data_IF_678773559499
#
_entry.id   IF_678773559499
#
_cell.length_a   1.000
_cell.length_b   1.000
_cell.length_c   1.000
_cell.angle_alpha   90.00
_cell.angle_beta   90.00
_cell.angle_gamma   90.00
#
_symmetry.space_group_name_H-M   'P 1'
#
loop_
_entity.id
_entity.type
_entity.pdbx_description
1 polymer ?
#
# COMPACT_ATOMS: atom_id res chain seq x y z
N UNK A 1 0.84 5.76 -3.08
CA UNK A 1 0.60 5.37 -4.70
C UNK A 1 -0.47 6.23 -5.38
N UNK A 2 -1.57 6.48 -4.19
CA UNK A 2 -2.86 7.27 -4.96
C UNK A 2 -3.26 8.39 -5.19
N UNK A 3 -2.16 9.33 -4.87
CA UNK A 3 -1.93 10.86 -4.72
C UNK A 3 -2.04 11.50 -6.24
N UNK A 4 -3.39 11.92 -6.56
CA UNK A 4 -3.36 12.11 -7.63
C UNK A 4 -3.09 13.76 -8.02
N UNK A 5 -2.84 14.66 -7.09
CA UNK A 5 -2.37 16.44 -7.17
C UNK A 5 -1.11 16.50 -7.92
N UNK A 6 -0.98 16.68 -8.74
CA UNK A 6 0.33 17.18 -9.56
C UNK A 6 1.29 18.27 -8.33
N UNK A 7 0.95 18.85 -7.70
CA UNK A 7 1.58 19.29 -6.41
C UNK A 7 2.51 18.59 -5.67
N UNK A 8 1.56 17.63 -5.35
CA UNK A 8 2.32 16.73 -4.59
C UNK A 8 2.95 15.47 -5.06
N UNK A 9 3.90 15.91 -5.95
CA UNK A 9 4.90 15.32 -6.75
C UNK A 9 5.95 14.41 -5.58
N UNK A 10 6.23 13.10 -5.58
CA UNK A 10 7.18 12.47 -5.02
C UNK A 10 8.43 12.78 -4.88
N UNK A 11 8.89 13.42 -4.29
CA UNK A 11 10.64 13.77 -4.48
C UNK A 11 11.63 12.13 -4.29
N UNK A 12 11.47 11.72 -5.37
CA UNK A 12 12.38 10.16 -5.34
C UNK A 12 14.15 10.81 -5.28
N UNK A 13 14.65 9.94 -4.62
CA UNK A 13 16.21 9.91 -4.25
C UNK A 13 16.70 8.93 -5.61
N UNK A 14 18.08 9.18 -6.30
CA UNK A 14 18.91 8.03 -6.96
C UNK A 14 20.11 8.02 -6.13
N UNK A 15 20.58 7.05 -5.83
CA UNK A 15 21.89 6.21 -5.39
C UNK A 15 23.53 6.37 -6.21
N UNK A 16 23.91 7.95 -6.70
CA UNK A 16 25.09 7.86 -7.07
C UNK A 16 26.17 6.77 -7.28
N UNK A 17 26.73 6.53 -8.64
CA UNK A 17 27.54 5.59 -8.23
C UNK A 17 28.55 5.77 -7.49
N UNK A 18 29.57 4.92 -6.97
CA UNK A 18 30.65 4.97 -6.04
C UNK A 18 29.79 5.21 -4.70
N UNK A 19 28.52 5.17 -4.81
CA UNK A 19 28.24 5.76 -2.98
C UNK A 19 28.38 4.12 -2.30
N UNK A 20 29.03 4.42 -1.46
CA UNK A 20 28.79 3.02 -0.54
C UNK A 20 28.19 2.84 1.22
N UNK A 21 27.85 4.21 1.14
CA UNK A 21 27.69 4.37 2.54
C UNK A 21 26.23 4.52 2.36
N UNK A 22 25.49 5.08 1.84
CA UNK A 22 24.04 5.01 1.58
C UNK A 22 23.46 3.97 1.25
N UNK A 23 22.33 3.51 2.02
CA UNK A 23 22.03 2.18 2.25
C UNK A 23 20.62 3.14 2.06
N UNK A 24 19.78 3.12 0.34
CA UNK A 24 18.87 3.85 0.41
C UNK A 24 17.65 2.78 -0.21
N UNK A 25 16.22 3.25 0.62
CA UNK A 25 15.11 2.21 0.45
C UNK A 25 13.72 3.55 0.42
N UNK A 26 13.18 2.50 -1.01
CA UNK A 26 11.83 3.84 -1.31
C UNK A 26 10.75 2.76 -1.55
N UNK A 27 9.76 3.00 -0.49
CA UNK A 27 8.72 1.82 -0.83
C UNK A 27 7.21 2.33 -1.03
N UNK A 28 6.97 1.92 -1.98
CA UNK A 28 5.35 2.21 -2.36
C UNK A 28 4.16 1.71 -2.11
N UNK A 29 3.35 2.49 -0.78
CA UNK A 29 2.31 2.13 -0.37
C UNK A 29 1.24 2.53 -1.29
N UNK A 30 -0.43 1.78 -0.82
CA UNK A 30 -1.63 2.69 -0.91
C UNK A 30 -1.99 3.35 -0.24
N UNK A 31 -2.60 4.39 -0.93
CA UNK A 31 -3.59 5.96 -0.32
C UNK A 31 -2.64 6.87 -0.83
N UNK A 32 -3.41 7.96 -0.52
CA UNK A 32 -2.91 9.33 -0.75
C UNK A 32 -1.60 10.06 0.10
N UNK A 33 -1.58 11.03 0.28
CA UNK A 33 -0.78 11.72 1.54
C UNK A 33 -0.64 11.68 2.80
N UNK A 34 -2.01 12.04 3.25
CA UNK A 34 -2.12 11.71 4.35
C UNK A 34 -2.69 10.23 4.94
N UNK A 35 -2.65 9.41 4.07
CA UNK A 35 -3.13 7.84 3.98
C UNK A 35 -1.87 7.65 4.30
N UNK A 36 -0.68 8.04 4.11
CA UNK A 36 0.63 7.33 4.54
C UNK A 36 1.30 7.88 5.63
N UNK A 37 1.55 9.39 5.84
CA UNK A 37 1.92 10.24 7.19
C UNK A 37 0.88 10.31 8.05
N UNK A 38 -0.16 9.83 8.14
CA UNK A 38 -0.98 9.92 8.97
C UNK A 38 -2.36 11.52 9.12
N UNK A 39 -2.78 11.44 9.71
CA UNK A 39 -3.75 12.80 9.95
C UNK A 39 -5.59 12.59 8.82
N UNK A 40 -5.97 11.58 8.82
CA UNK A 40 -7.23 10.89 8.72
C UNK A 40 -7.40 10.60 9.66
N UNK A 41 -9.09 10.32 9.73
CA UNK A 41 -9.83 9.48 11.06
C UNK A 41 -10.00 8.24 10.92
N UNK A 42 -9.79 7.69 9.93
CA UNK A 42 -8.78 6.05 9.39
C UNK A 42 -7.46 6.04 9.45
N UNK A 43 -6.68 5.82 10.09
CA UNK A 43 -5.10 5.08 10.06
C UNK A 43 -4.73 4.44 9.53
N UNK A 44 -5.54 3.62 9.67
CA UNK A 44 -4.93 1.48 9.16
C UNK A 44 -3.60 2.15 8.44
N UNK A 45 -3.77 2.61 7.35
CA UNK A 45 -2.46 2.76 6.07
C UNK A 45 -1.40 3.40 6.95
N UNK A 46 -1.75 4.10 7.23
CA UNK A 46 -0.68 5.02 8.40
C UNK A 46 0.01 4.54 9.85
N UNK A 47 -0.82 3.67 10.02
CA UNK A 47 -0.01 2.62 11.03
C UNK A 47 0.73 1.45 10.25
N UNK A 48 0.64 1.02 9.21
CA UNK A 48 0.90 0.23 8.50
C UNK A 48 2.59 0.89 8.04
N UNK A 49 2.74 2.06 7.33
CA UNK A 49 3.82 3.03 7.10
C UNK A 49 4.45 3.16 8.43
N UNK A 50 4.29 3.58 9.75
CA UNK A 50 4.47 3.93 10.77
C UNK A 50 5.45 2.71 11.28
N UNK A 51 4.39 1.63 11.40
CA UNK A 51 5.11 0.01 11.28
C UNK A 51 6.17 -0.47 11.28
N UNK A 52 6.29 0.25 9.55
CA UNK A 52 7.68 -0.39 8.76
C UNK A 52 8.55 0.76 8.85
N UNK A 53 8.33 1.90 9.58
CA UNK A 53 9.30 2.98 9.62
C UNK A 53 10.08 2.47 10.46
N UNK A 54 9.08 2.25 11.82
CA UNK A 54 10.04 2.06 12.82
C UNK A 54 10.91 0.86 13.24
N UNK A 55 10.53 -0.22 12.31
CA UNK A 55 10.93 -1.80 11.52
C UNK A 55 12.68 -1.38 10.81
N UNK A 56 13.10 -0.05 9.91
CA UNK A 56 13.71 0.16 9.44
C UNK A 56 14.84 1.05 10.70
N UNK A 57 13.94 1.90 11.65
CA UNK A 57 14.85 2.38 12.54
C UNK A 57 15.27 2.01 13.68
N UNK A 58 14.81 1.02 14.27
CA UNK A 58 15.24 0.25 15.42
C UNK A 58 16.42 -0.40 15.34
N UNK A 59 17.04 -1.27 14.18
CA UNK A 59 18.20 -1.85 13.91
C UNK A 59 18.92 -0.40 14.07
N UNK A 60 18.90 0.85 13.95
CA UNK A 60 20.06 1.85 14.06
C UNK A 60 19.81 2.56 15.41
N UNK A 61 19.38 1.89 16.27
CA UNK A 61 19.35 2.13 17.71
C UNK A 61 18.35 2.96 17.76
N UNK A 62 17.36 3.67 16.95
CA UNK A 62 15.74 4.46 17.00
C UNK A 62 15.36 3.30 17.99
N UNK A 63 14.77 3.47 19.54
CA UNK A 63 14.02 2.87 20.60
C UNK A 63 12.23 3.68 20.28
N UNK A 64 11.34 2.55 20.38
CA UNK A 64 10.10 2.77 20.47
C UNK A 64 9.26 2.78 21.35
N UNK A 65 8.34 3.12 22.39
CA UNK A 65 7.87 2.52 23.37
C UNK A 65 6.70 1.91 22.87
N UNK A 66 6.67 0.46 23.17
CA UNK A 66 6.16 -0.46 23.00
C UNK A 66 4.24 -0.40 23.71
N UNK A 67 4.12 -0.23 24.47
CA UNK A 67 2.80 0.51 24.88
C UNK A 67 2.25 1.49 24.28
N UNK A 68 2.91 2.65 23.82
CA UNK A 68 2.35 3.97 22.96
C UNK A 68 2.36 2.99 21.65
N UNK A 69 3.07 2.29 20.94
CA UNK A 69 2.59 1.58 19.42
C UNK A 69 1.57 0.93 19.80
N UNK A 70 1.35 0.34 20.39
CA UNK A 70 0.27 -0.99 20.56
C UNK A 70 -1.26 -0.52 20.83
N UNK A 71 -0.85 0.74 21.68
CA UNK A 71 -2.26 1.47 21.99
C UNK A 71 -2.88 2.08 20.72
N UNK A 72 -1.21 2.51 19.66
CA UNK A 72 -1.82 3.21 18.65
C UNK A 72 -2.23 2.26 17.54
N UNK A 73 -1.84 0.91 17.18
CA UNK A 73 -2.00 0.12 16.58
C UNK A 73 -4.02 -0.77 16.80
N UNK A 74 -3.88 -0.74 18.69
CA UNK A 74 -5.42 -0.90 18.72
C UNK A 74 -6.22 -0.13 18.97
N UNK A 75 -5.93 1.26 18.45
CA UNK A 75 -6.54 2.33 18.18
C UNK A 75 -7.31 2.18 16.83
N UNK A 76 -6.47 1.88 15.85
CA UNK A 76 -6.55 1.77 14.43
C UNK A 76 -7.76 0.53 14.66
N UNK A 77 -7.62 -0.42 15.01
CA UNK A 77 -8.25 -1.74 15.15
C UNK A 77 -9.87 -1.16 15.44
N UNK A 78 -10.13 -0.08 17.01
CA UNK A 78 -10.94 0.24 17.16
C UNK A 78 -11.73 0.89 16.63
N UNK A 79 -11.28 1.73 15.49
CA UNK A 79 -11.80 2.51 14.71
C UNK A 79 -12.47 1.60 13.75
N UNK A 80 -12.08 0.82 12.60
CA UNK A 80 -11.94 0.09 12.03
C UNK A 80 -13.36 -1.03 12.23
N UNK A 81 -13.44 -1.18 13.86
CA UNK A 81 -14.22 -1.78 14.27
C UNK A 81 -15.82 -1.26 14.68
N UNK A 82 -15.65 0.26 14.86
CA UNK A 82 -16.77 1.18 14.73
C UNK A 82 -17.33 1.85 13.80
N UNK A 83 -16.50 1.80 12.82
CA UNK A 83 -16.60 2.48 11.29
C UNK A 83 -15.92 1.13 9.79
N UNK A 84 -16.59 -0.19 10.26
CA UNK A 84 -16.04 -0.71 9.18
C UNK A 84 -16.47 0.05 7.47
N UNK A 85 -17.66 1.17 7.57
CA UNK A 85 -17.66 1.73 6.03
C UNK A 85 -17.92 3.10 6.40
N UNK A 86 -16.77 3.96 6.98
CA UNK A 86 -16.51 5.51 7.05
C UNK A 86 -17.05 6.08 6.45
N UNK A 87 -17.43 7.43 6.83
CA UNK A 87 -18.09 8.25 6.28
C UNK A 87 -17.32 9.07 5.16
N UNK A 88 -18.17 8.82 3.71
CA UNK A 88 -17.47 8.90 2.45
C UNK A 88 -18.11 10.55 2.66
N UNK A 89 -17.41 11.55 1.91
CA UNK A 89 -17.96 12.88 1.98
C UNK A 89 -19.15 12.90 0.82
N UNK A 90 -20.47 13.03 0.95
CA UNK A 90 -20.71 13.71 -0.18
C UNK A 90 -20.08 14.22 -0.89
N UNK A 91 -19.99 14.30 -2.37
CA UNK A 91 -19.52 15.08 -3.63
C UNK A 91 -19.48 16.25 -3.66
N UNK A 92 -19.10 16.54 -2.42
CA UNK A 92 -19.75 18.27 -1.96
C UNK A 92 -18.60 18.95 -2.78
N UNK A 93 -18.66 19.96 -3.89
CA UNK A 93 -17.83 20.08 -5.49
C UNK A 93 -18.60 19.37 -6.87
N UNK A 94 -18.90 20.75 -7.16
CA UNK A 94 -19.21 20.63 -8.54
C UNK A 94 -17.69 20.29 -8.97
N UNK A 95 -17.59 18.62 -9.22
CA UNK A 95 -16.24 17.90 -9.90
C UNK A 95 -16.63 18.17 -11.37
N UNK A 96 -16.31 18.78 -12.76
CA UNK A 96 -16.19 18.97 -13.88
C UNK A 96 -16.44 17.47 -14.39
N UNK A 97 -17.37 16.93 -14.95
CA UNK A 97 -18.12 15.78 -15.78
C UNK A 97 -16.19 14.95 -16.47
N UNK A 98 -15.11 16.03 -17.03
CA UNK A 98 -14.31 15.07 -17.61
C UNK A 98 -13.27 14.65 -16.05
N UNK A 99 -13.21 15.42 -14.88
CA UNK A 99 -12.49 14.72 -14.03
C UNK A 99 -13.50 13.40 -13.40
N UNK A 100 -14.52 13.09 -13.43
CA UNK A 100 -15.47 12.08 -12.83
C UNK A 100 -15.07 11.47 -14.11
N UNK A 101 -15.44 11.19 -15.05
CA UNK A 101 -14.86 10.10 -16.34
C UNK A 101 -13.15 9.79 -16.00
N UNK A 102 -12.44 10.25 -15.36
CA UNK A 102 -11.16 9.85 -14.95
C UNK A 102 -11.37 8.77 -13.85
N UNK A 103 -11.94 9.45 -12.70
CA UNK A 103 -12.79 8.63 -11.33
C UNK A 103 -13.12 7.05 -11.63
N UNK A 104 -14.53 7.25 -12.71
CA UNK A 104 -15.39 5.80 -12.74
C UNK A 104 -14.72 5.08 -13.77
N UNK A 105 -13.86 5.39 -14.80
CA UNK A 105 -13.14 4.79 -15.82
C UNK A 105 -12.81 3.62 -15.29
N UNK A 106 -12.97 3.08 -13.80
CA UNK A 106 -12.20 2.20 -13.55
C UNK A 106 -12.96 1.21 -13.61
N UNK A 107 -13.43 0.57 -14.19
CA UNK A 107 -14.01 -1.05 -14.62
C UNK A 107 -13.43 -2.43 -15.11
N UNK A 108 -12.14 -2.39 -14.28
CA UNK A 108 -11.28 -3.76 -14.47
C UNK A 108 -11.48 -4.42 -13.37
N UNK A 109 -12.54 -5.73 -13.04
CA UNK A 109 -12.61 -6.59 -12.29
C UNK A 109 -11.17 -7.52 -12.32
N UNK A 110 -10.57 -7.40 -11.81
CA UNK A 110 -9.29 -7.89 -11.31
C UNK A 110 -9.62 -9.71 -10.95
N UNK A 111 -9.91 -10.62 -12.23
CA UNK A 111 -10.34 -11.75 -12.64
C UNK A 111 -9.73 -12.52 -11.41
N UNK A 112 -8.14 -12.48 -10.61
CA UNK A 112 -7.59 -13.01 -9.81
C UNK A 112 -8.10 -12.62 -8.19
N UNK A 113 -8.87 -11.69 -8.03
CA UNK A 113 -9.64 -11.27 -6.82
C UNK A 113 -10.07 -12.08 -5.84
N UNK A 114 -9.65 -12.48 -4.82
CA UNK A 114 -10.16 -13.63 -3.87
C UNK A 114 -11.90 -13.51 -3.71
N UNK A 115 -12.36 -14.52 -3.49
CA UNK A 115 -13.73 -14.49 -3.99
C UNK A 115 -14.10 -15.73 -2.57
N UNK A 116 -15.01 -15.19 -1.43
CA UNK A 116 -15.63 -13.72 -0.98
C UNK A 116 -14.34 -13.22 -0.66
N UNK A 117 -14.87 -11.35 -1.31
CA UNK A 117 -14.07 -10.28 -0.82
C UNK A 117 -14.11 -10.53 1.01
N UNK A 118 -13.03 -10.09 1.33
CA UNK A 118 -13.02 -9.78 3.29
C UNK A 118 -13.83 -8.71 3.96
N UNK A 119 -13.96 -7.49 2.27
CA UNK A 119 -14.38 -6.07 3.03
C UNK A 119 -15.03 -6.05 1.74
N UNK A 120 -15.86 -6.28 1.01
CA UNK A 120 -16.69 -6.06 -0.20
C UNK A 120 -17.51 -4.60 0.20
N UNK A 121 -18.18 -4.50 -0.90
CA UNK A 121 -18.45 -2.93 -1.39
C UNK A 121 -19.95 -3.04 -0.67
N UNK A 122 -20.20 -1.70 0.35
CA UNK A 122 -21.56 -1.96 1.27
C UNK A 122 -22.59 -2.30 0.50
N UNK A 123 -23.41 -3.06 0.86
CA UNK A 123 -25.01 -3.38 0.41
C UNK A 123 -25.67 -2.50 0.44
N UNK A 124 -27.16 -2.42 -0.28
CA UNK A 124 -28.05 -1.32 -0.05
C UNK A 124 -28.67 -1.16 0.72
N UNK A 125 -28.47 -2.53 1.86
CA UNK A 125 -28.92 -2.53 3.29
C UNK A 125 -27.96 -1.62 4.32
N UNK A 126 -26.73 -1.84 4.38
CA UNK A 126 -25.30 -1.43 5.03
C UNK A 126 -25.23 0.21 4.99
N UNK A 127 -25.32 0.07 6.41
CA UNK A 127 -24.96 1.77 6.48
C UNK A 127 -23.82 2.09 6.77
N UNK A 128 -23.28 3.11 5.54
CA UNK A 128 -21.99 3.57 5.62
C UNK A 128 -22.60 5.33 6.47
N UNK A 129 -21.39 5.42 7.48
CA UNK A 129 -21.57 6.47 8.38
C UNK A 129 -21.81 7.83 7.53
N UNK A 130 -22.89 8.17 8.54
CA UNK A 130 -23.08 9.96 8.04
C UNK A 130 -22.10 10.98 8.07
N UNK A 131 -21.52 11.10 9.17
CA UNK A 131 -20.57 11.70 9.04
C UNK A 131 -19.46 11.71 9.66
N UNK A 132 -18.29 12.26 9.82
CA UNK A 132 -17.05 11.90 9.76
C UNK A 132 -17.14 11.60 11.23
N UNK A 133 -16.41 10.57 12.02
CA UNK A 133 -15.66 10.83 13.41
C UNK A 133 -15.46 11.36 13.93
N UNK A 134 -16.23 11.97 14.89
CA UNK A 134 -15.48 12.81 15.94
C UNK A 134 -14.61 12.33 16.98
N UNK A 135 -13.70 12.74 17.91
CA UNK A 135 -12.55 12.64 19.07
C UNK A 135 -13.44 12.11 19.80
N UNK A 136 -14.83 12.48 20.21
CA UNK A 136 -16.31 12.27 20.88
C UNK A 136 -16.90 11.02 20.69
N UNK A 137 -16.78 10.33 19.72
CA UNK A 137 -17.26 8.49 19.55
C UNK A 137 -16.81 8.15 20.11
N UNK A 138 -17.60 7.67 20.91
CA UNK A 138 -17.10 6.20 21.74
C UNK A 138 -17.21 5.12 21.26
N UNK A 139 -15.65 4.83 20.81
CA UNK A 139 -15.41 3.95 20.34
C UNK A 139 -15.47 2.07 21.09
N UNK A 140 -15.97 0.96 20.57
CA UNK A 140 -16.00 -0.40 21.34
C UNK A 140 -14.12 -0.51 22.05
N UNK A 141 -14.35 -0.70 23.50
CA UNK A 141 -14.02 -1.46 24.42
C UNK A 141 -13.68 -2.91 23.94
N UNK A 142 -12.31 -3.72 24.22
CA UNK A 142 -12.45 -5.23 24.46
C UNK A 142 -11.33 -6.09 23.84
N UNK A 143 -11.19 -6.85 24.00
CA UNK A 143 -9.88 -7.40 23.29
C UNK A 143 -10.15 -7.56 21.30
N UNK A 144 -8.94 -8.04 21.28
CA UNK A 144 -8.53 -7.81 19.98
C UNK A 144 -9.77 -8.91 18.96
N UNK A 145 -10.05 -10.13 19.37
CA UNK A 145 -11.14 -11.17 19.45
C UNK A 145 -12.76 -10.52 19.48
N UNK A 146 -13.25 -9.41 20.61
CA UNK A 146 -13.74 -9.06 20.56
C UNK A 146 -14.10 -7.97 19.70
N UNK A 147 -13.07 -7.76 19.40
CA UNK A 147 -13.37 -6.07 18.20
C UNK A 147 -13.76 -7.00 16.76
N UNK A 148 -12.85 -8.07 16.70
CA UNK A 148 -13.01 -8.97 15.53
C UNK A 148 -14.89 -8.66 15.28
N UNK A 149 -15.24 -9.33 16.13
CA UNK A 149 -16.86 -9.63 16.36
C UNK A 149 -17.62 -8.50 15.61
N UNK A 150 -17.14 -7.32 15.06
CA UNK A 150 -17.87 -6.32 14.65
C UNK A 150 -17.67 -5.65 12.87
N UNK A 151 -16.87 -7.03 12.34
CA UNK A 151 -16.44 -7.22 11.11
C UNK A 151 -15.48 -5.98 10.61
N UNK A 152 -14.65 -5.51 11.35
CA UNK A 152 -13.99 -4.62 10.98
C UNK A 152 -13.35 -4.65 9.35
N UNK A 153 -12.01 -3.43 9.36
CA UNK A 153 -11.70 -3.70 7.83
C UNK A 153 -10.01 -4.29 8.16
N UNK A 154 -9.57 -5.39 7.45
CA UNK A 154 -8.56 -6.60 7.66
C UNK A 154 -7.17 -5.37 7.52
N UNK A 155 -6.58 -5.78 7.78
CA UNK A 155 -4.83 -5.20 7.32
C UNK A 155 -4.35 -5.11 6.17
N UNK A 156 -4.51 -3.70 5.43
CA UNK A 156 -4.15 -2.93 4.16
C UNK A 156 -5.65 -2.92 3.45
N UNK A 157 -6.71 -2.92 4.00
CA UNK A 157 -7.92 -2.59 3.76
C UNK A 157 -8.62 -1.65 3.95
N UNK A 158 -7.87 -0.67 4.93
CA UNK A 158 -8.36 0.77 5.25
C UNK A 158 -8.92 1.44 4.79
N UNK A 159 -9.99 2.30 4.85
CA UNK A 159 -10.10 3.18 3.67
C UNK A 159 -9.01 4.09 3.51
N UNK A 160 -8.87 4.88 1.75
CA UNK A 160 -8.13 5.64 1.69
C UNK A 160 -8.87 7.21 1.07
N UNK A 161 -8.23 8.38 1.15
CA UNK A 161 -9.23 8.86 1.10
C UNK A 161 -8.71 10.30 -0.03
N UNK A 162 -9.80 10.25 -1.10
CA UNK A 162 -9.37 11.15 -2.51
C UNK A 162 -9.68 12.87 -1.73
N UNK A 163 -8.90 13.60 -2.47
CA UNK A 163 -8.13 14.45 -2.01
C UNK A 163 -9.89 15.55 -1.92
N UNK A 164 -10.18 15.90 -0.98
CA UNK A 164 -11.05 16.83 -0.38
C UNK A 164 -11.55 18.21 -1.18
N UNK A 165 -10.91 18.50 -1.69
CA UNK A 165 -10.83 19.94 -2.62
C UNK A 165 -10.59 20.23 -4.13
N UNK A 166 -11.90 20.55 -4.92
CA UNK A 166 -11.41 20.97 -6.51
C UNK A 166 -10.04 21.56 -6.59
N UNK A 167 -9.72 22.70 -5.90
CA UNK A 167 -9.22 23.39 -6.15
C UNK A 167 -7.57 22.93 -6.11
N UNK A 168 -7.45 22.32 -4.88
CA UNK A 168 -5.87 21.12 -5.08
C UNK A 168 -5.55 20.33 -6.25
N UNK A 169 -6.95 20.09 -7.43
CA UNK A 169 -6.99 19.20 -8.00
C UNK A 169 -6.26 20.11 -9.55
N UNK A 170 -6.76 22.01 -9.05
CA UNK A 170 -6.77 22.38 -10.54
C UNK A 170 -5.35 22.39 -11.17
N UNK A 171 -4.38 22.25 -10.18
CA UNK A 171 -2.84 22.15 -11.05
C UNK A 171 -3.00 21.00 -11.82
N UNK A 172 -3.59 20.20 -12.01
CA UNK A 172 -3.56 19.17 -12.77
C UNK A 172 -3.79 17.45 -12.10
N UNK A 173 -4.35 16.10 -12.70
CA UNK A 173 -4.13 15.16 -11.81
C UNK A 173 -2.96 14.43 -12.38
N UNK A 174 -2.17 13.66 -11.56
CA UNK A 174 -1.12 12.64 -12.16
C UNK A 174 -1.18 11.39 -11.72
N UNK A 175 -0.86 10.12 -12.55
CA UNK A 175 -0.93 8.64 -11.76
C UNK A 175 0.61 8.31 -11.63
N UNK A 176 1.23 7.95 -10.33
CA UNK A 176 2.43 7.55 -9.74
C UNK A 176 2.96 6.59 -10.71
N UNK A 177 3.63 6.55 -11.21
CA UNK A 177 4.53 5.32 -12.13
C UNK A 177 5.59 4.90 -11.45
N UNK A 178 5.50 4.25 -11.02
CA UNK A 178 7.13 3.19 -10.20
C UNK A 178 8.17 3.25 -11.33
N UNK A 179 9.68 3.34 -10.87
CA UNK A 179 10.45 3.27 -11.76
C UNK A 179 10.27 4.65 -13.05
N UNK A 180 9.57 4.90 -13.42
CA UNK A 180 9.55 5.36 -14.10
C UNK A 180 9.67 6.99 -14.20
N UNK A 181 10.03 7.89 -13.24
CA UNK A 181 10.49 8.65 -12.87
C UNK A 181 11.84 9.48 -13.16
N UNK A 182 11.34 10.51 -13.94
CA UNK A 182 12.94 11.99 -14.47
C UNK A 182 13.51 12.14 -13.21
N UNK A 183 15.05 12.52 -13.53
CA UNK A 183 15.79 13.77 -12.48
C UNK A 183 14.47 15.24 -13.17
N UNK A 184 14.52 15.82 -12.19
CA UNK A 184 14.07 17.23 -12.33
C UNK A 184 14.89 18.21 -11.74
N UNK A 185 14.99 20.02 -13.19
CA UNK A 185 16.13 20.42 -12.80
C UNK A 185 15.75 21.46 -11.50
N UNK A 186 16.15 21.83 -10.77
CA UNK A 186 16.50 22.50 -9.50
C UNK A 186 16.20 24.15 -9.98
N UNK A 187 16.05 24.48 -10.73
CA UNK A 187 15.75 25.82 -11.15
C UNK A 187 14.48 26.06 -11.45
N UNK A 188 14.05 25.27 -12.04
CA UNK A 188 12.59 25.69 -12.73
C UNK A 188 11.38 24.39 -11.87
N UNK A 189 12.19 23.16 -11.86
CA UNK A 189 11.52 21.73 -11.45
C UNK A 189 10.35 21.44 -11.91
N UNK A 190 11.23 20.91 -13.43
CA UNK A 190 10.38 20.37 -14.22
C UNK A 190 11.24 19.10 -14.86
N UNK A 191 10.89 18.49 -15.72
CA UNK A 191 11.36 16.88 -15.63
C UNK A 191 12.41 17.31 -16.69
N UNK A 192 13.41 16.33 -16.66
CA UNK A 192 14.91 16.15 -17.57
C UNK A 192 13.69 14.47 -18.47
N UNK A 193 15.35 15.02 -19.29
CA UNK A 193 14.84 13.70 -20.38
C UNK A 193 15.79 12.68 -19.80
N UNK A 194 16.42 12.74 -18.54
CA UNK A 194 17.63 11.54 -18.03
C UNK A 194 16.78 10.96 -17.09
N UNK A 195 16.55 9.94 -16.62
CA UNK A 195 15.63 8.99 -15.85
C UNK A 195 16.53 9.09 -14.80
N UNK A 196 15.84 8.85 -13.25
CA UNK A 196 16.48 8.59 -11.99
C UNK A 196 17.33 7.24 -11.93
N UNK A 197 18.08 7.14 -11.53
CA UNK A 197 19.12 5.89 -11.56
C UNK A 197 19.05 4.82 -10.23
N UNK A 198 19.27 3.81 -9.47
CA UNK A 198 19.23 2.94 -8.82
C UNK A 198 18.55 3.71 -7.63
N UNK A 199 17.34 3.75 -7.74
CA UNK A 199 16.04 4.51 -6.57
C UNK A 199 15.77 3.29 -5.67
N UNK A 200 16.09 1.78 -5.91
CA UNK A 200 16.06 0.65 -4.97
C UNK A 200 14.45 1.09 -4.71
N UNK A 201 13.47 1.54 -5.50
CA UNK A 201 12.27 1.04 -5.10
C UNK A 201 11.54 -0.29 -5.38
N UNK A 202 10.74 -0.04 -4.65
CA UNK A 202 9.87 -1.52 -4.01
C UNK A 202 8.53 -1.26 -3.72
N UNK A 203 7.82 -2.14 -3.72
CA UNK A 203 6.12 -2.49 -3.29
C UNK A 203 5.58 -2.54 -2.12
N UNK A 204 5.19 -2.47 -1.36
CA UNK A 204 4.62 -2.98 0.29
C UNK A 204 3.80 -3.93 -0.35
N UNK A 205 3.83 -5.00 0.46
CA UNK A 205 2.67 -5.95 0.63
C UNK A 205 1.56 -5.77 0.86
N UNK A 206 1.28 -4.64 1.50
CA UNK A 206 -0.29 -4.21 1.52
C UNK A 206 -0.98 -3.58 0.15
N UNK A 207 0.13 -3.59 -0.69
CA UNK A 207 -0.44 -3.13 -2.11
C UNK A 207 -1.04 -4.66 -3.21
N UNK A 208 -0.21 -5.39 -2.72
CA UNK A 208 -0.83 -7.24 -3.20
C UNK A 208 -1.99 -7.47 -2.32
N UNK A 209 -2.14 -7.46 -1.29
CA UNK A 209 -3.10 -7.91 -0.59
C UNK A 209 -4.57 -6.88 -0.86
N UNK A 210 -4.14 -5.55 -0.96
CA UNK A 210 -5.06 -4.81 -1.28
C UNK A 210 -5.81 -5.11 -2.54
N UNK A 211 -5.26 -5.57 -3.76
CA UNK A 211 -5.20 -5.76 -4.55
C UNK A 211 -6.15 -7.13 -4.79
N UNK A 212 -5.58 -8.19 -4.44
CA UNK A 212 -5.92 -9.91 -4.17
C UNK A 212 -7.16 -9.79 -3.79
N UNK A 213 -7.10 -8.95 -2.16
CA UNK A 213 -8.55 -9.11 -1.39
C UNK A 213 -10.03 -8.07 -1.71
N UNK A 214 -9.99 -7.45 -3.55
CA UNK A 214 -10.30 -6.44 -3.69
C UNK A 214 -10.99 -5.43 -2.92
N UNK A 215 -9.89 -4.82 -1.81
CA UNK A 215 -9.86 -3.61 -1.66
C UNK A 215 -10.90 -2.59 -2.33
N UNK A 216 -10.95 -1.47 -1.28
CA UNK A 216 -11.33 -0.41 -1.89
C UNK A 216 -10.89 0.44 -2.38
N UNK A 217 -11.19 1.07 -3.45
CA UNK A 217 -10.48 2.72 -4.16
C UNK A 217 -11.16 4.17 -3.06
N UNK A 218 -9.84 4.94 -3.27
CA UNK A 218 -10.72 5.97 -2.49
C UNK A 218 -11.80 6.63 -2.56
N UNK A 219 -11.85 7.06 -1.10
CA UNK A 219 -13.57 7.13 -0.80
C UNK A 219 -14.49 6.06 -1.20
N UNK A 220 -13.77 4.47 -0.86
CA UNK A 220 -14.48 3.59 -0.68
C UNK A 220 -15.32 3.22 -1.73
N UNK A 221 -15.44 3.95 -3.17
CA UNK A 221 -16.38 4.07 -4.10
C UNK A 221 -16.73 3.01 -5.04
N UNK A 222 -15.55 2.01 -5.04
CA UNK A 222 -15.31 0.78 -6.27
C UNK A 222 -14.19 -0.13 -5.55
N UNK A 223 -13.93 -0.97 -6.08
CA UNK A 223 -13.14 -1.69 -6.05
C UNK A 223 -11.20 -1.36 -6.34
N UNK A 224 -10.31 -1.02 -5.84
CA UNK A 224 -8.98 -0.56 -6.07
C UNK A 224 -8.69 -0.61 -7.52
N UNK A 225 -7.97 0.13 -8.32
CA UNK A 225 -7.86 -0.11 -9.64
C UNK A 225 -6.07 -0.32 -9.78
N UNK A 226 -5.89 0.45 -8.81
CA UNK A 226 -4.35 0.27 -8.83
C UNK A 226 -3.52 0.96 -9.89
N UNK A 227 -4.42 2.74 -10.69
CA UNK A 227 -3.62 2.82 -11.60
C UNK A 227 -2.10 2.82 -11.63
N UNK A 228 -1.29 3.10 -11.09
CA UNK A 228 -0.14 3.46 -10.65
C UNK A 228 0.85 1.98 -11.74
N UNK A 229 0.47 0.88 -10.91
CA UNK A 229 0.58 -0.82 -11.39
C UNK A 229 0.13 -1.64 -12.41
N UNK A 230 -1.43 -1.24 -12.68
CA UNK A 230 -1.97 -2.06 -13.76
C UNK A 230 -2.75 -1.10 -14.55
N UNK A 231 -2.64 0.12 -14.77
CA UNK A 231 -3.02 1.14 -16.27
C UNK A 231 -2.07 1.66 -16.90
N UNK A 232 -1.85 1.88 -18.35
CA UNK A 232 -0.91 2.16 -19.28
C UNK A 232 -1.57 3.17 -19.84
N UNK A 233 -0.74 4.30 -20.47
CA UNK A 233 -1.58 5.19 -21.20
C UNK A 233 -1.98 5.21 -22.70
N UNK A 234 -1.96 3.81 -23.27
CA UNK A 234 -2.22 3.49 -24.50
C UNK A 234 -3.83 3.18 -24.17
N UNK A 235 -4.20 2.80 -23.12
CA UNK A 235 -5.73 2.38 -22.36
C UNK A 235 -5.79 0.78 -23.17
N UNK A 236 -4.98 -0.10 -22.95
CA UNK A 236 -4.49 -1.45 -23.32
C UNK A 236 -5.23 -2.22 -22.08
N UNK A 237 -5.65 -3.25 -21.91
CA UNK A 237 -5.94 -4.47 -21.21
C UNK A 237 -5.08 -4.93 -20.36
N UNK A 238 -3.94 -4.96 -20.75
CA UNK A 238 -2.98 -4.85 -20.24
C UNK A 238 -2.59 -4.63 -18.45
N UNK A 239 -2.17 -5.07 -17.68
CA UNK A 239 -0.82 -4.33 -16.19
C UNK A 239 0.30 -4.08 -16.72
N UNK A 240 0.64 -2.43 -16.36
CA UNK A 240 2.02 -2.19 -16.78
C UNK A 240 3.10 -3.17 -16.08
N UNK A 241 2.58 -3.39 -14.67
CA UNK A 241 3.26 -4.36 -13.60
C UNK A 241 2.68 -5.92 -13.47
N UNK A 242 3.31 -6.91 -13.74
CA UNK A 242 2.57 -8.31 -13.67
C UNK A 242 3.39 -8.60 -12.63
N UNK A 243 2.39 -8.99 -11.63
CA UNK A 243 2.59 -9.79 -10.53
C UNK A 243 3.13 -11.15 -10.62
N UNK A 244 4.50 -11.71 -9.89
CA UNK A 244 4.67 -12.82 -10.14
C UNK A 244 5.96 -13.38 -8.72
N UNK A 245 5.95 -14.74 -8.59
CA UNK A 245 6.24 -15.25 -7.51
C UNK A 245 7.59 -15.09 -7.91
N UNK A 246 8.65 -14.90 -6.91
CA UNK A 246 10.47 -14.77 -6.94
C UNK A 246 11.10 -13.80 -5.85
N UNK A 247 12.37 -14.47 -5.36
CA UNK A 247 12.82 -13.75 -5.18
C UNK A 247 14.07 -12.72 -5.91
N UNK A 248 14.05 -11.63 -6.25
CA UNK A 248 14.99 -10.04 -6.70
C UNK A 248 15.46 -9.55 -5.56
N UNK A 249 15.16 -9.67 -4.07
CA UNK A 249 16.36 -9.45 -3.03
C UNK A 249 17.34 -10.25 -3.05
N UNK A 250 18.58 -9.83 -2.62
CA UNK A 250 19.64 -10.17 -2.80
C UNK A 250 19.56 -11.20 -1.69
N UNK A 251 20.09 -12.70 -1.14
CA UNK A 251 20.08 -12.47 0.36
C UNK A 251 21.19 -12.40 1.03
N UNK A 252 21.97 -11.80 0.75
CA UNK A 252 22.76 -10.91 1.43
C UNK A 252 22.09 -9.48 1.81
N UNK A 253 20.98 -8.88 1.30
CA UNK A 253 20.77 -8.21 1.39
C UNK A 253 19.55 -8.37 2.59
N UNK A 254 18.62 -9.36 2.58
CA UNK A 254 17.92 -9.90 3.13
C UNK A 254 18.82 -10.42 4.60
N UNK A 255 19.50 -11.30 4.72
CA UNK A 255 20.40 -11.18 6.06
C UNK A 255 20.57 -10.03 6.65
N UNK A 256 20.82 -8.91 6.20
CA UNK A 256 21.27 -7.58 6.93
C UNK A 256 19.77 -7.69 7.21
N UNK A 257 18.85 -7.22 6.56
CA UNK A 257 17.46 -6.92 6.92
C UNK A 257 16.71 -7.41 8.17
N UNK A 258 17.53 -8.80 8.36
CA UNK A 258 16.94 -9.77 9.08
C UNK A 258 17.63 -9.89 10.67
N UNK A 259 19.08 -9.86 10.17
CA UNK A 259 20.13 -9.94 10.95
C UNK A 259 20.20 -9.57 12.51
N UNK A 260 18.92 -8.34 12.95
CA UNK A 260 19.03 -7.59 13.96
C UNK A 260 17.54 -8.60 14.51
N UNK A 261 16.32 -8.48 13.60
CA UNK A 261 15.36 -9.01 14.48
C UNK A 261 15.84 -10.61 15.03
N UNK A 262 16.02 -11.09 13.63
CA UNK A 262 16.56 -12.59 14.22
C UNK A 262 17.34 -13.06 15.55
N UNK A 263 18.04 -11.84 15.41
CA UNK A 263 18.85 -12.31 16.98
C UNK A 263 18.40 -11.96 18.49
N UNK A 264 17.16 -10.21 18.06
CA UNK A 264 16.38 -9.99 18.85
C UNK A 264 15.36 -11.27 19.59
N UNK A 265 14.64 -11.62 18.62
CA UNK A 265 13.41 -12.10 18.78
C UNK A 265 14.32 -13.85 19.40
N UNK A 266 15.20 -14.86 18.84
CA UNK A 266 16.22 -15.43 19.41
C UNK A 266 15.67 -15.84 20.75
N UNK A 267 16.16 -14.78 21.85
CA UNK A 267 16.62 -14.60 22.85
C UNK A 267 15.48 -14.42 24.07
N UNK A 268 14.58 -14.48 23.41
CA UNK A 268 13.25 -13.96 24.42
C UNK A 268 13.27 -13.07 25.31
N UNK A 269 14.23 -11.83 24.66
CA UNK A 269 14.39 -10.52 25.13
C UNK A 269 12.93 -10.15 25.69
N UNK A 270 12.88 -9.49 26.98
CA UNK A 270 11.48 -8.87 27.78
C UNK A 270 11.21 -8.10 26.94
N UNK A 271 11.98 -6.90 25.97
CA UNK A 271 11.52 -6.00 25.25
C UNK A 271 10.62 -5.89 24.34
N UNK A 272 11.20 -7.24 23.25
CA UNK A 272 9.61 -7.65 22.01
C UNK A 272 9.59 -9.45 22.26
N UNK A 273 8.40 -9.79 22.81
CA UNK A 273 7.53 -10.48 23.03
C UNK A 273 7.46 -11.20 21.56
N UNK A 274 7.73 -12.63 20.97
CA UNK A 274 7.50 -13.06 19.91
C UNK A 274 6.68 -13.91 20.21
N UNK A 275 5.82 -13.91 21.22
CA UNK A 275 4.43 -14.75 21.22
C UNK A 275 3.42 -14.04 20.32
N UNK A 276 3.38 -12.87 20.46
CA UNK A 276 2.49 -11.72 19.97
C UNK A 276 2.52 -11.01 18.35
N UNK A 277 3.67 -11.77 17.71
CA UNK A 277 3.91 -11.48 16.27
C UNK A 277 3.44 -12.31 15.58
N UNK A 278 2.60 -11.79 14.22
CA UNK A 278 2.37 -12.89 12.75
C UNK A 278 3.63 -13.99 12.72
N UNK A 279 3.15 -15.10 12.83
CA UNK A 279 4.54 -16.19 11.92
C UNK A 279 4.09 -15.76 10.64
N UNK A 280 5.55 -15.69 10.09
CA UNK A 280 5.61 -16.21 8.93
C UNK A 280 5.84 -17.28 8.36
N UNK A 281 5.59 -17.90 6.43
CA UNK A 281 6.18 -18.82 6.07
C UNK A 281 7.41 -18.68 5.79
N UNK A 282 8.03 -20.00 5.12
CA UNK A 282 9.05 -19.88 3.96
C UNK A 282 8.53 -20.09 2.79
N UNK A 283 8.82 -18.71 2.40
CA UNK A 283 8.68 -18.22 0.61
C UNK A 283 7.61 -17.48 1.02
N UNK A 284 7.29 -16.94 1.57
CA UNK A 284 6.66 -15.85 2.43
C UNK A 284 6.88 -14.27 1.80
N UNK A 285 6.16 -13.21 1.01
CA UNK A 285 6.85 -12.36 0.47
C UNK A 285 7.85 -12.17 -0.65
N UNK A 286 7.96 -13.72 -1.21
CA UNK A 286 8.44 -13.81 -2.28
C UNK A 286 7.54 -13.45 -3.53
N UNK A 287 7.60 -11.72 -3.99
CA UNK A 287 7.03 -11.13 -4.79
C UNK A 287 7.59 -10.21 -5.10
N UNK A 288 7.10 -10.40 -6.93
CA UNK A 288 7.68 -9.05 -8.08
C UNK A 288 6.64 -8.50 -8.84
N UNK A 289 7.10 -7.61 -8.92
CA UNK A 289 6.48 -6.86 -10.06
C UNK A 289 7.21 -6.85 -11.04
N UNK A 290 6.78 -7.30 -12.64
CA UNK A 290 7.85 -7.43 -13.27
C UNK A 290 6.78 -5.95 -14.70
N UNK A 291 7.93 -5.58 -15.16
CA UNK A 291 7.40 -4.66 -16.48
C UNK A 291 6.62 -4.91 -17.35
N UNK A 292 6.00 -5.04 -18.14
CA UNK A 292 5.67 -5.50 -19.44
C UNK A 292 6.06 -4.20 -20.45
N UNK A 293 6.84 -5.09 -21.57
CA UNK A 293 7.87 -4.37 -22.28
C UNK A 293 6.74 -3.83 -23.46
N UNK A 294 5.25 -4.34 -23.63
CA UNK A 294 4.59 -3.27 -24.67
C UNK A 294 3.78 -2.80 -23.78
N UNK A 295 4.03 -2.13 -22.39
CA UNK A 295 3.53 -1.05 -21.69
C UNK A 295 3.45 0.47 -22.36
N UNK A 296 2.86 0.95 -22.38
CA UNK A 296 2.90 2.47 -22.69
C UNK A 296 3.00 3.51 -21.73
N UNK A 297 3.93 3.97 -21.49
CA UNK A 297 3.61 4.87 -20.43
C UNK A 297 4.96 6.36 -20.94
N UNK A 298 3.64 7.54 -20.65
CA UNK A 298 4.55 8.81 -20.67
C UNK A 298 5.01 9.64 -19.81
N UNK A 299 5.93 10.10 -20.02
CA UNK A 299 6.72 11.31 -18.75
C UNK A 299 5.72 12.40 -19.04
N UNK A 300 6.13 13.47 -18.45
CA UNK A 300 5.04 15.04 -18.45
C UNK A 300 5.74 15.55 -19.50
N UNK A 301 6.20 15.31 -20.45
CA UNK A 301 6.25 16.14 -22.36
C UNK A 301 5.53 15.16 -22.96
N UNK A 302 5.12 14.50 -22.33
CA UNK A 302 4.39 13.35 -23.19
C UNK A 302 5.24 12.21 -24.44
N UNK A 303 6.38 12.16 -24.12
CA UNK A 303 7.33 11.17 -24.81
C UNK A 303 7.09 9.57 -23.76
N UNK A 304 7.08 8.33 -24.40
CA UNK A 304 7.54 7.37 -24.03
C UNK A 304 8.54 7.01 -23.02
N UNK A 305 8.26 6.73 -21.71
CA UNK A 305 9.71 6.21 -21.02
C UNK A 305 9.52 5.32 -20.06
N UNK A 306 10.02 4.60 -20.45
CA UNK A 306 10.65 2.73 -19.39
C UNK A 306 11.30 2.90 -18.41
N UNK A 307 10.73 2.26 -17.47
CA UNK A 307 11.60 2.22 -16.37
C UNK A 307 13.02 1.23 -16.98
N UNK A 308 14.07 1.87 -15.72
CA UNK A 308 15.63 1.15 -16.24
C UNK A 308 15.22 -0.73 -15.41
N UNK A 309 14.96 -0.23 -14.52
CA UNK A 309 14.83 -1.77 -13.87
C UNK A 309 13.65 -2.02 -13.57
N UNK A 310 13.52 -3.54 -14.92
CA UNK A 310 12.36 -3.92 -14.97
C UNK A 310 11.44 -5.10 -13.82
N UNK A 311 11.94 -4.79 -12.63
CA UNK A 311 11.55 -5.58 -11.51
C UNK A 311 11.34 -5.17 -10.56
N UNK A 312 10.53 -4.55 -9.53
CA UNK A 312 10.02 -4.32 -8.80
C UNK A 312 10.28 -5.02 -7.34
N UNK A 313 11.31 -5.45 -6.46
CA UNK A 313 10.51 -6.33 -5.71
C UNK A 313 9.31 -6.05 -4.66
N UNK A 314 9.04 -6.92 -3.73
CA UNK A 314 7.92 -6.55 -2.71
C UNK A 314 8.92 -6.41 -1.55
N UNK A 315 8.90 -5.13 -0.50
CA UNK A 315 9.28 -5.42 0.47
C UNK A 315 8.93 -6.71 1.38
N UNK A 316 9.96 -6.72 1.86
CA UNK A 316 9.58 -8.30 2.61
C UNK A 316 8.91 -7.95 4.24
N UNK A 317 8.16 -8.40 4.97
CA UNK A 317 7.66 -8.16 6.02
C UNK A 317 8.12 -8.47 7.10
N UNK A 318 9.75 -8.28 7.45
CA UNK A 318 10.84 -9.12 8.09
C UNK A 318 10.76 -8.30 9.77
N UNK A 319 10.54 -7.37 9.87
CA UNK A 319 10.35 -6.43 10.95
C UNK A 319 9.38 -7.09 12.34
N UNK A 320 9.89 -6.82 13.22
CA UNK A 320 8.65 -6.74 14.64
C UNK A 320 7.30 -5.47 14.53
N UNK A 321 7.33 -4.44 14.42
CA UNK A 321 6.16 -3.80 14.91
C UNK A 321 5.35 -3.89 13.40
N UNK A 322 5.84 -4.37 11.93
CA UNK A 322 4.95 -4.87 10.97
C UNK A 322 3.87 -6.03 11.61
N UNK A 323 4.67 -7.05 11.93
CA UNK A 323 4.18 -8.64 12.64
C UNK A 323 2.87 -8.18 13.70
N UNK A 324 3.79 -7.04 14.50
CA UNK A 324 2.74 -7.29 15.42
C UNK A 324 1.49 -6.44 14.86
N UNK A 325 1.72 -5.39 14.22
CA UNK A 325 0.56 -4.94 13.84
C UNK A 325 -0.59 -6.03 13.10
N UNK A 326 0.02 -6.98 12.03
CA UNK A 326 -0.77 -7.74 11.01
C UNK A 326 -0.95 -8.83 12.00
N UNK A 327 -0.88 -9.47 13.16
CA UNK A 327 -1.22 -10.11 14.04
C UNK A 327 -2.35 -9.63 14.55
N UNK A 328 -2.41 -8.33 14.96
CA UNK A 328 -3.68 -7.66 15.83
C UNK A 328 -4.73 -7.29 14.69
N UNK A 329 -4.20 -7.36 13.49
CA UNK A 329 -5.39 -6.39 12.26
C UNK A 329 -5.74 -7.68 11.01
N UNK A 330 -4.89 -8.57 11.59
CA UNK A 330 -5.49 -10.01 10.43
C UNK A 330 -7.31 -10.17 10.63
N UNK A 331 -7.96 -9.90 9.65
CA UNK A 331 -9.66 -10.42 10.12
C UNK A 331 -9.75 -11.77 10.12
N UNK A 332 -10.70 -12.00 10.47
CA UNK A 332 -11.33 -13.72 10.42
C UNK A 332 -11.00 -14.30 10.23
N UNK A 333 -10.22 -14.39 8.70
CA UNK A 333 -9.83 -15.27 7.61
C UNK A 333 -8.54 -14.45 7.86
N UNK A 334 -7.45 -15.19 7.71
CA UNK A 334 -5.87 -14.97 7.67
C UNK A 334 -5.44 -14.69 6.57
N UNK A 335 -5.85 -13.19 6.17
CA UNK A 335 -5.40 -12.27 4.82
C UNK A 335 -4.34 -12.41 4.15
N UNK A 336 -3.42 -12.33 4.70
CA UNK A 336 -1.75 -12.91 4.87
C UNK A 336 -2.04 -13.92 3.71
N UNK A 337 -2.48 -15.32 4.37
CA UNK A 337 -2.87 -16.79 3.99
C UNK A 337 -3.18 -16.16 2.30
N UNK A 338 -4.75 -15.67 2.39
CA UNK A 338 -5.04 -15.28 0.91
C UNK A 338 -4.80 -14.56 0.21
N UNK A 339 -3.80 -14.00 0.41
CA UNK A 339 -3.01 -12.82 -0.57
C UNK A 339 -1.68 -13.80 -1.04
N UNK A 340 -1.42 -15.01 -0.23
CA UNK A 340 -0.54 -15.27 -0.37
C UNK A 340 -0.36 -16.71 -1.15
N UNK A 341 -1.98 -17.28 -1.42
CA UNK A 341 -2.27 -18.41 -2.05
C UNK A 341 -2.44 -18.53 -4.19
N UNK A 342 -2.35 -17.16 -4.36
CA UNK A 342 -2.53 -17.43 -5.54
C UNK A 342 -1.88 -15.98 -6.63
N UNK A 343 -1.61 -16.69 -7.53
CA UNK A 343 -1.41 -15.95 -9.05
C UNK A 343 -2.18 -16.71 -9.79
N UNK A 344 -3.20 -16.71 -9.94
CA UNK A 344 -4.14 -18.12 -11.47
C UNK A 344 -3.60 -17.11 -12.75
N UNK A 345 -2.46 -18.04 -12.91
CA UNK A 345 -1.55 -17.22 -14.09
C UNK A 345 -0.36 -18.25 -14.60
N UNK A 346 0.14 -18.81 -14.04
CA UNK A 346 1.53 -19.90 -14.29
C UNK A 346 0.91 -21.08 -14.21
N UNK A 347 -0.17 -21.82 -14.47
CA UNK A 347 -0.59 -23.02 -15.10
C UNK A 347 -1.03 -23.40 -16.24
N UNK A 348 0.19 -24.00 -16.64
CA UNK A 348 0.06 -24.71 -18.50
C UNK A 348 -1.62 -24.87 -18.54
N UNK A 349 -2.79 -24.15 -19.78
CA UNK A 349 -3.33 -24.66 -20.12
C UNK A 349 -4.17 -25.61 -19.66
N UNK A 350 -5.02 -25.14 -18.67
CA UNK A 350 -5.84 -25.92 -18.05
C UNK A 350 -7.41 -24.64 -17.56
N UNK A 351 -8.53 -24.67 -18.39
CA UNK A 351 -9.49 -24.17 -18.83
C UNK A 351 -10.20 -24.91 -17.46
N UNK A 352 -10.69 -24.19 -16.31
CA UNK A 352 -11.78 -24.84 -14.85
C UNK A 352 -12.91 -23.64 -15.42
N UNK A 353 -14.44 -24.84 -15.49
CA UNK A 353 -15.73 -24.28 -15.76
C UNK A 353 -15.95 -23.12 -14.86
#
# INVERSE_FOLDING_TARGET
MDEPRSSFRPALWERLEGNTTTYLKQVWFPGTHANIGGGWYDQQIASITLAWICDQLTPLGVEFNPHSLTRLFYSSLRYSAAHPYPSIPSPSIFIPSFIWSIILRYRIPIPWAFTPKPCPPPKSTQRIDQANCTDDDHHPHGSPEQLWKFHGRPWGLGQTRFPTSWFQLAGGTVVRRPGCYMRVDPDNNKDTTEPLLNTNERVHSCVRLRLRLGGMSPDDRQTWPCASLLEDDSHGEKPVWRLERGKTISQRELDQDTAFWDSELADDKKDYDSREIYNMQDGDGDWNWVFEDDAVIKNSTGETVRPLTKVLPEEPLVGYWERCLLALTRGELDDWRLGEEGVPGTVNGGKFV
#
